data_IF_072464405435
#
_entry.id   IF_072464405435
#
_cell.length_a   1.000
_cell.length_b   1.000
_cell.length_c   1.000
_cell.angle_alpha   90.00
_cell.angle_beta   90.00
_cell.angle_gamma   90.00
#
_symmetry.space_group_name_H-M   'P 1'
#
loop_
_entity.id
_entity.type
_entity.pdbx_description
1 polymer ?
#
# COMPACT_ATOMS: atom_id res chain seq x y z
N UNK A 1 0.42 -1.37 15.50
CA UNK A 1 0.21 0.09 14.32
C UNK A 1 1.03 1.03 14.07
N UNK A 2 1.24 0.88 12.66
CA UNK A 2 2.14 1.44 11.13
C UNK A 2 1.40 2.28 11.56
N UNK A 3 1.92 3.79 11.69
CA UNK A 3 1.63 5.04 11.82
C UNK A 3 2.15 5.94 10.19
N UNK A 4 1.83 6.18 9.37
CA UNK A 4 1.71 7.01 8.17
C UNK A 4 0.83 7.89 7.93
N UNK A 5 1.79 9.22 7.57
CA UNK A 5 1.03 10.78 7.30
C UNK A 5 1.00 10.92 5.62
N UNK A 6 0.10 10.92 4.78
CA UNK A 6 0.17 11.61 3.52
C UNK A 6 -0.07 13.34 3.50
N UNK A 7 0.29 13.82 3.00
CA UNK A 7 0.02 15.44 2.60
C UNK A 7 -0.10 15.59 1.28
N UNK A 8 -1.13 16.40 0.29
CA UNK A 8 -1.24 16.70 -0.55
C UNK A 8 -1.45 17.85 -0.51
N UNK A 9 -1.02 18.67 -1.99
CA UNK A 9 -0.90 20.28 -1.93
C UNK A 9 0.32 21.17 -1.31
N UNK A 10 1.36 20.17 -1.03
CA UNK A 10 2.52 20.98 -0.27
C UNK A 10 3.22 22.21 -0.61
N UNK A 11 2.58 22.08 -1.77
CA UNK A 11 3.28 23.76 -2.20
C UNK A 11 4.93 23.50 -1.96
N UNK A 12 5.74 22.51 -1.99
CA UNK A 12 7.04 22.58 -1.84
C UNK A 12 7.81 22.47 -2.79
N UNK A 13 9.38 23.08 -2.59
CA UNK A 13 10.42 22.97 -3.57
C UNK A 13 11.68 22.06 -3.27
N UNK A 14 12.33 21.56 -3.99
CA UNK A 14 13.88 20.61 -3.56
C UNK A 14 14.86 21.31 -2.03
N UNK A 15 14.40 22.41 -2.16
CA UNK A 15 15.13 23.14 -1.03
C UNK A 15 14.64 23.82 0.35
N UNK A 16 13.42 23.55 0.29
CA UNK A 16 12.52 23.45 1.80
C UNK A 16 13.33 22.58 2.82
N UNK A 17 13.15 23.05 3.57
CA UNK A 17 13.63 22.37 5.06
C UNK A 17 13.07 22.32 5.83
N UNK A 18 12.16 21.08 6.04
CA UNK A 18 10.86 20.78 6.90
C UNK A 18 11.72 20.07 7.93
N UNK A 19 11.40 20.38 9.12
CA UNK A 19 12.30 20.19 10.63
C UNK A 19 11.30 19.41 11.20
N UNK A 20 11.23 18.21 11.59
CA UNK A 20 10.53 16.93 12.00
C UNK A 20 10.88 16.28 13.33
N UNK A 21 10.91 16.00 14.29
CA UNK A 21 10.88 15.13 15.42
C UNK A 21 12.33 13.97 15.22
N UNK A 22 13.04 13.58 15.97
CA UNK A 22 13.97 13.38 15.61
C UNK A 22 13.58 11.47 15.08
N UNK A 23 12.63 10.98 15.54
CA UNK A 23 12.11 10.10 15.27
C UNK A 23 11.18 9.49 13.74
N UNK A 24 10.69 10.57 13.08
CA UNK A 24 10.39 10.43 12.04
C UNK A 24 11.33 11.11 10.57
N UNK A 25 11.17 10.27 9.53
CA UNK A 25 11.60 10.48 8.27
C UNK A 25 10.77 11.53 7.07
N UNK A 26 11.26 12.07 6.19
CA UNK A 26 10.37 12.98 5.00
C UNK A 26 10.81 12.47 3.88
N UNK A 27 10.05 12.04 3.34
CA UNK A 27 9.96 11.89 1.35
C UNK A 27 8.92 12.61 0.62
N UNK A 28 9.70 13.51 -0.13
CA UNK A 28 9.15 15.08 -0.94
C UNK A 28 9.21 14.44 -2.19
N UNK A 29 7.86 14.37 -3.11
CA UNK A 29 7.86 13.91 -4.52
C UNK A 29 7.18 15.76 -4.48
N UNK A 30 7.99 16.43 -4.99
CA UNK A 30 7.55 17.70 -5.85
C UNK A 30 7.34 18.01 -7.41
N UNK A 31 6.18 18.90 -7.17
CA UNK A 31 6.43 18.98 -8.71
C UNK A 31 7.52 19.68 -9.99
N UNK A 32 7.91 20.55 -9.00
CA UNK A 32 8.66 21.71 -9.62
C UNK A 32 10.06 21.29 -8.99
N UNK A 33 11.18 21.40 -9.81
CA UNK A 33 12.55 21.40 -9.03
C UNK A 33 12.92 22.99 -8.57
N UNK A 34 12.91 23.97 -9.78
CA UNK A 34 13.28 25.36 -8.96
C UNK A 34 12.09 26.33 -9.80
N UNK A 35 11.20 27.62 -9.07
CA UNK A 35 10.13 28.54 -9.13
C UNK A 35 8.99 27.77 -9.45
N UNK A 36 8.23 28.62 -8.73
CA UNK A 36 6.76 28.44 -8.22
C UNK A 36 6.23 27.76 -7.83
N UNK A 37 6.68 27.01 -6.34
CA UNK A 37 5.37 26.47 -5.44
C UNK A 37 3.91 25.76 -5.86
N UNK A 38 3.72 24.76 -6.07
CA UNK A 38 2.58 24.33 -6.93
C UNK A 38 2.59 22.66 -7.00
N UNK A 39 1.08 22.76 -6.46
CA UNK A 39 0.88 20.65 -5.74
C UNK A 39 2.39 19.86 -5.03
N UNK A 40 2.48 18.95 -5.14
CA UNK A 40 3.31 18.00 -4.42
C UNK A 40 2.74 17.21 -3.66
N UNK A 41 3.64 15.98 -3.26
CA UNK A 41 3.30 14.93 -2.43
C UNK A 41 4.22 14.89 -0.95
N UNK A 42 3.78 14.94 0.16
CA UNK A 42 4.62 14.60 1.14
C UNK A 42 4.70 13.15 2.12
N UNK A 43 4.97 12.42 2.27
CA UNK A 43 4.92 11.24 3.09
C UNK A 43 5.81 11.38 3.95
N UNK A 44 5.52 11.18 5.60
CA UNK A 44 5.82 11.33 6.87
C UNK A 44 5.92 9.90 7.28
N UNK A 45 6.89 9.62 7.74
CA UNK A 45 6.54 7.82 8.54
C UNK A 45 7.64 8.10 9.58
N UNK A 46 7.53 7.13 10.68
CA UNK A 46 8.41 6.73 11.84
C UNK A 46 9.71 5.84 11.00
N UNK A 47 10.79 6.71 11.57
CA UNK A 47 12.13 6.22 11.61
C UNK A 47 11.99 4.83 11.20
N UNK A 48 11.29 4.30 12.60
CA UNK A 48 11.29 2.84 12.63
C UNK A 48 10.72 1.81 11.52
N UNK A 49 10.04 2.14 10.80
CA UNK A 49 9.26 1.51 9.56
C UNK A 49 10.24 1.62 8.52
N UNK A 50 11.29 2.22 7.91
CA UNK A 50 12.61 2.60 7.21
C UNK A 50 12.59 0.94 6.67
N UNK A 51 12.65 0.31 7.54
CA UNK A 51 13.33 -1.37 6.75
C UNK A 51 11.90 -1.89 6.41
N UNK A 52 10.55 -1.79 6.56
CA UNK A 52 8.84 -2.50 5.72
C UNK A 52 8.81 -1.29 4.55
N UNK A 53 9.08 0.11 4.48
CA UNK A 53 8.60 0.99 3.37
C UNK A 53 10.39 1.01 2.26
N UNK A 54 9.53 0.92 0.53
CA UNK A 54 10.37 1.38 -0.12
C UNK A 54 9.64 1.84 -1.67
N UNK A 55 10.40 3.56 -1.49
CA UNK A 55 10.02 3.91 -2.42
C UNK A 55 10.13 3.97 -3.55
N UNK A 56 9.04 3.81 -4.59
CA UNK A 56 9.43 3.47 -6.03
C UNK A 56 9.48 4.70 -7.15
N UNK A 57 10.36 4.80 -7.76
CA UNK A 57 10.64 5.98 -8.54
C UNK A 57 9.59 6.03 -9.82
N UNK A 58 8.76 7.12 -9.83
CA UNK A 58 7.72 7.05 -10.86
C UNK A 58 8.10 8.47 -11.27
N UNK A 59 7.74 8.00 -13.15
CA UNK A 59 8.14 9.52 -13.38
C UNK A 59 6.69 10.09 -13.56
N UNK A 60 5.42 9.97 -13.02
CA UNK A 60 4.03 10.39 -12.82
C UNK A 60 4.18 11.48 -11.89
N UNK A 61 3.63 13.29 -12.26
CA UNK A 61 3.72 14.09 -11.10
C UNK A 61 2.69 13.93 -10.46
N UNK A 62 1.48 12.50 -10.62
CA UNK A 62 0.35 12.85 -9.56
C UNK A 62 0.32 11.73 -8.98
N UNK A 63 1.35 10.39 -9.17
CA UNK A 63 1.41 9.60 -7.75
C UNK A 63 2.84 8.94 -7.26
N UNK A 64 2.33 9.29 -5.80
CA UNK A 64 3.58 8.41 -5.14
C UNK A 64 3.72 6.78 -4.37
N UNK A 65 4.56 5.80 -5.37
CA UNK A 65 4.17 4.42 -4.98
C UNK A 65 5.35 4.66 -3.68
N UNK A 66 4.61 3.10 -2.74
CA UNK A 66 5.54 2.66 -1.53
C UNK A 66 4.52 1.44 -1.88
N UNK A 67 6.28 0.69 -2.03
CA UNK A 67 5.92 -0.71 -1.24
C UNK A 67 5.99 -0.95 0.42
N UNK A 68 4.83 -1.51 0.78
CA UNK A 68 4.95 -2.29 2.40
C UNK A 68 5.44 -2.94 1.93
N UNK A 69 6.31 -3.46 2.70
CA UNK A 69 6.78 -4.92 2.67
C UNK A 69 6.56 -5.26 3.69
N UNK A 70 6.28 -6.51 3.45
CA UNK A 70 5.63 -8.05 4.23
C UNK A 70 6.02 -8.58 5.00
N UNK A 71 7.21 -8.27 5.54
CA UNK A 71 8.52 -9.17 5.87
C UNK A 71 7.55 -10.07 7.14
N UNK A 72 7.79 -11.62 6.10
CA UNK A 72 7.72 -12.64 7.28
C UNK A 72 6.33 -12.74 8.07
N UNK A 73 5.10 -11.94 7.86
CA UNK A 73 3.91 -11.79 8.28
C UNK A 73 3.16 -12.66 7.07
N UNK A 74 2.18 -13.72 7.89
CA UNK A 74 1.68 -14.67 7.27
C UNK A 74 0.61 -14.59 6.57
N UNK A 75 0.77 -13.39 5.45
CA UNK A 75 -0.74 -13.56 4.64
C UNK A 75 0.23 -12.86 3.35
N UNK A 76 1.17 -13.79 3.52
CA UNK A 76 1.98 -13.82 1.77
C UNK A 76 2.29 -12.81 0.73
N UNK A 77 1.90 -11.59 0.53
CA UNK A 77 1.89 -10.59 -0.03
C UNK A 77 2.25 -8.97 0.24
N UNK A 78 3.02 -8.61 -0.67
CA UNK A 78 3.41 -7.05 -0.10
C UNK A 78 2.12 -6.02 -0.77
N UNK A 79 2.32 -5.19 -0.13
CA UNK A 79 0.90 -4.16 -0.08
C UNK A 79 1.38 -2.96 -1.17
N UNK A 80 1.14 -2.67 -2.70
CA UNK A 80 1.48 -1.38 -3.59
C UNK A 80 0.85 -0.43 -2.60
N UNK A 81 1.44 1.15 -2.31
CA UNK A 81 0.27 2.04 -1.56
C UNK A 81 0.94 3.43 -2.67
N UNK A 82 -0.07 3.63 -3.31
CA UNK A 82 -0.04 5.17 -4.22
C UNK A 82 -0.75 5.81 -3.55
N UNK A 83 0.10 7.32 -2.91
CA UNK A 83 -0.37 8.42 -2.71
C UNK A 83 -0.46 9.86 -3.67
N UNK A 84 -1.55 10.14 -3.78
CA UNK A 84 -2.28 10.17 -5.01
C UNK A 84 -2.77 12.35 -5.22
N UNK A 85 -2.38 12.75 -5.48
CA UNK A 85 -2.81 13.91 -5.91
C UNK A 85 -3.09 14.50 -7.22
N UNK A 86 -4.21 14.73 -7.59
CA UNK A 86 -4.80 14.92 -9.35
C UNK A 86 -5.40 16.35 -9.31
N UNK A 87 -4.54 17.23 -10.01
CA UNK A 87 -5.19 18.79 -9.66
C UNK A 87 -6.60 19.38 -10.00
N UNK A 88 -7.06 19.92 -9.54
CA UNK A 88 -8.50 20.63 -10.32
C UNK A 88 -8.67 20.38 -11.66
N UNK A 89 -9.87 19.83 -12.29
CA UNK A 89 -10.18 19.84 -13.65
C UNK A 89 -9.80 21.44 -14.02
N UNK A 90 -10.06 22.60 -13.69
CA UNK A 90 -9.76 23.46 -14.36
C UNK A 90 -8.72 24.17 -14.13
N UNK A 91 -7.35 23.54 -13.61
CA UNK A 91 -5.72 23.98 -12.92
C UNK A 91 -5.06 24.61 -14.39
N UNK A 92 -4.63 25.02 -14.08
CA UNK A 92 -3.83 24.76 -15.30
C UNK A 92 -2.64 23.61 -14.83
N UNK A 93 -2.60 22.82 -14.55
CA UNK A 93 -2.13 21.60 -14.30
C UNK A 93 -2.90 20.31 -14.30
N UNK A 94 -3.80 20.37 -14.79
CA UNK A 94 -5.22 19.50 -15.17
C UNK A 94 -4.43 18.49 -16.56
N UNK A 95 -4.82 17.18 -16.56
CA UNK A 95 -4.28 16.63 -17.34
C UNK A 95 -5.83 15.05 -17.29
N UNK A 96 -5.96 15.07 -18.91
CA UNK A 96 -6.67 13.94 -19.15
C UNK A 96 -6.09 12.55 -18.68
N UNK A 97 -4.93 12.73 -19.26
CA UNK A 97 -4.11 11.65 -19.13
C UNK A 97 -3.83 10.95 -17.29
N UNK A 98 -3.84 12.17 -16.74
CA UNK A 98 -3.55 11.52 -14.99
C UNK A 98 -4.22 10.17 -14.74
N UNK A 99 -4.86 10.07 -15.11
CA UNK A 99 -5.83 8.64 -14.55
C UNK A 99 -5.10 7.18 -15.66
N UNK A 100 -4.70 7.50 -16.97
CA UNK A 100 -4.65 6.72 -17.51
C UNK A 100 -2.91 6.10 -17.05
N UNK A 101 -2.19 7.19 -16.78
CA UNK A 101 -0.77 7.39 -16.04
C UNK A 101 -0.84 6.41 -15.11
N UNK A 102 -1.85 6.84 -13.51
CA UNK A 102 -2.06 6.32 -12.79
C UNK A 102 -2.32 4.11 -13.20
N UNK A 103 -3.21 4.06 -14.36
CA UNK A 103 -3.75 2.73 -14.12
C UNK A 103 -2.22 2.02 -15.18
N UNK A 104 -1.41 2.65 -15.86
CA UNK A 104 -0.25 2.40 -16.62
C UNK A 104 0.89 2.28 -15.51
N UNK A 105 0.90 2.60 -14.64
CA UNK A 105 1.74 2.68 -13.42
C UNK A 105 1.59 1.31 -12.13
N UNK A 106 0.20 1.44 -12.36
CA UNK A 106 -0.39 0.47 -11.58
C UNK A 106 -0.47 -0.64 -12.04
N UNK A 107 -0.64 -1.21 -12.98
CA UNK A 107 -0.24 -2.64 -14.08
C UNK A 107 1.15 -2.69 -14.06
N UNK A 108 1.74 -1.78 -13.95
CA UNK A 108 3.63 -2.03 -14.11
C UNK A 108 3.75 -2.50 -13.08
N UNK A 109 3.23 -1.99 -12.15
CA UNK A 109 4.02 -2.33 -10.64
C UNK A 109 3.58 -3.68 -9.85
N UNK A 110 2.41 -3.77 -10.02
CA UNK A 110 1.13 -4.69 -9.60
C UNK A 110 1.71 -6.10 -9.69
N UNK A 111 2.35 -6.28 -10.77
CA UNK A 111 2.86 -7.56 -11.90
C UNK A 111 2.41 -8.71 -11.40
N UNK A 112 2.43 -9.54 -10.15
CA UNK A 112 2.44 -10.64 -9.90
C UNK A 112 1.89 -10.89 -8.34
N UNK A 113 0.47 -9.91 -7.88
CA UNK A 113 -0.01 -10.21 -6.63
C UNK A 113 0.13 -9.44 -5.76
N UNK A 114 0.30 -7.95 -5.78
CA UNK A 114 0.56 -6.91 -4.85
C UNK A 114 -1.11 -6.82 -4.58
N UNK A 115 -1.44 -6.35 -2.87
CA UNK A 115 -2.62 -5.86 -2.57
C UNK A 115 -2.43 -4.36 -3.20
N UNK A 116 -3.33 -3.91 -3.67
CA UNK A 116 -2.84 -2.46 -4.03
C UNK A 116 -4.06 -1.32 -2.99
N UNK A 117 -3.48 -0.46 -2.39
CA UNK A 117 -4.05 1.22 -2.03
C UNK A 117 -3.74 2.01 -2.72
N UNK A 118 -5.08 3.21 -2.75
CA UNK A 118 -4.48 4.36 -3.55
C UNK A 118 -5.25 4.92 -2.62
N UNK A 119 -4.62 6.08 -2.00
CA UNK A 119 -5.00 7.76 -1.46
C UNK A 119 -4.62 8.38 -1.42
N UNK A 120 -5.56 9.91 -1.10
CA UNK A 120 -5.18 11.21 -1.53
C UNK A 120 -6.42 11.70 -2.66
N UNK A 121 -6.19 12.96 -2.70
CA UNK A 121 -7.04 13.91 -3.41
C UNK A 121 -7.20 13.61 -5.06
N UNK A 122 -8.31 13.21 -5.39
CA UNK A 122 -8.27 13.08 -6.87
C UNK A 122 -9.16 14.15 -7.26
N UNK A 123 -9.44 15.24 -6.81
CA UNK A 123 -10.81 16.25 -7.62
C UNK A 123 -11.39 15.33 -8.56
N UNK A 124 -11.74 13.93 -8.09
CA UNK A 124 -13.18 13.26 -8.42
C UNK A 124 -14.33 13.50 -7.70
N UNK A 125 -15.28 13.97 -8.11
CA UNK A 125 -16.73 13.95 -7.87
C UNK A 125 -17.48 12.85 -8.39
N UNK A 126 -17.69 11.39 -7.59
CA UNK A 126 -18.05 10.03 -8.43
C UNK A 126 -19.61 10.22 -7.61
N UNK A 127 -20.70 10.81 -7.16
CA UNK A 127 -21.95 10.93 -6.77
C UNK A 127 -21.99 9.37 -5.72
N UNK A 128 -22.84 8.87 -6.03
CA UNK A 128 -23.00 7.35 -6.09
C UNK A 128 -22.78 6.55 -7.08
N UNK A 129 -22.27 7.24 -8.03
CA UNK A 129 -22.07 5.97 -9.16
C UNK A 129 -21.37 4.71 -9.02
N UNK A 130 -21.90 3.98 -9.97
CA UNK A 130 -21.17 2.66 -9.69
C UNK A 130 -19.49 2.79 -10.00
N UNK A 131 -18.76 2.33 -8.79
CA UNK A 131 -17.37 1.94 -9.36
C UNK A 131 -16.70 0.24 -9.28
N UNK A 132 -17.98 -0.27 -9.53
CA UNK A 132 -17.73 -1.57 -10.15
C UNK A 132 -18.96 -2.21 -11.45
N UNK A 133 -18.43 -3.39 -12.20
CA UNK A 133 -19.08 -3.68 -13.21
C UNK A 133 -20.17 -4.94 -12.53
N UNK A 134 -21.14 -5.23 -12.66
CA UNK A 134 -21.83 -6.57 -12.92
C UNK A 134 -22.20 -6.87 -13.95
N UNK A 135 -21.86 -8.52 -13.77
CA UNK A 135 -21.96 -8.87 -15.39
C UNK A 135 -23.77 -9.11 -15.93
N UNK A 136 -24.09 -9.55 -16.85
CA UNK A 136 -25.59 -9.78 -16.91
C UNK A 136 -26.10 -11.00 -17.40
N UNK A 137 -26.93 -11.28 -17.00
CA UNK A 137 -27.23 -12.95 -17.05
C UNK A 137 -26.52 -13.59 -18.51
N UNK A 138 -26.77 -12.86 -19.40
CA UNK A 138 -26.30 -13.48 -20.69
C UNK A 138 -24.65 -13.85 -20.80
N UNK A 139 -23.98 -12.89 -20.30
CA UNK A 139 -22.24 -13.06 -19.87
C UNK A 139 -22.40 -13.94 -18.87
N UNK A 140 -23.32 -14.20 -17.84
CA UNK A 140 -22.59 -15.58 -16.82
C UNK A 140 -22.98 -16.62 -17.63
N UNK A 141 -24.14 -17.07 -18.20
CA UNK A 141 -24.73 -17.90 -19.09
C UNK A 141 -23.19 -18.45 -20.22
N UNK A 142 -22.51 -17.47 -20.74
CA UNK A 142 -22.04 -17.31 -21.94
C UNK A 142 -20.73 -18.54 -21.40
N UNK A 143 -20.19 -17.58 -20.45
CA UNK A 143 -18.96 -17.81 -19.52
C UNK A 143 -18.98 -19.49 -18.78
N UNK A 144 -20.43 -19.99 -18.58
CA UNK A 144 -20.54 -21.09 -18.14
C UNK A 144 -20.24 -21.35 -16.72
N UNK A 145 -20.56 -20.30 -15.88
CA UNK A 145 -19.65 -20.31 -14.79
C UNK A 145 -20.68 -21.35 -13.51
N UNK A 146 -20.79 -22.42 -13.35
CA UNK A 146 -21.23 -23.25 -12.68
C UNK A 146 -21.33 -22.29 -10.99
N UNK A 147 -22.43 -22.33 -10.24
CA UNK A 147 -23.08 -21.87 -9.63
C UNK A 147 -21.96 -22.08 -7.96
N UNK A 148 -21.96 -22.94 -7.87
CA UNK A 148 -20.42 -23.68 -7.07
C UNK A 148 -19.44 -23.45 -7.29
N UNK A 149 -18.89 -22.51 -8.81
CA UNK A 149 -17.21 -22.28 -9.12
C UNK A 149 -17.63 -20.23 -9.53
N UNK A 150 -18.62 -19.65 -8.63
CA UNK A 150 -18.24 -18.05 -8.78
C UNK A 150 -16.71 -17.82 -7.73
N UNK A 151 -15.72 -17.47 -9.20
CA UNK A 151 -14.39 -17.79 -9.03
C UNK A 151 -14.12 -16.03 -8.62
N UNK A 152 -14.07 -15.70 -7.11
CA UNK A 152 -14.43 -14.30 -6.21
C UNK A 152 -13.62 -13.60 -6.99
N UNK A 153 -12.24 -14.29 -7.48
CA UNK A 153 -10.90 -13.82 -8.28
C UNK A 153 -11.86 -12.65 -9.95
N UNK A 154 -12.25 -13.69 -10.34
CA UNK A 154 -12.88 -13.44 -11.70
C UNK A 154 -13.89 -11.99 -11.09
N UNK A 155 -15.28 -12.27 -10.06
CA UNK A 155 -15.69 -11.07 -10.00
C UNK A 155 -15.84 -10.74 -8.44
N UNK A 156 -14.91 -9.88 -8.68
CA UNK A 156 -14.46 -9.29 -7.30
C UNK A 156 -15.49 -8.19 -6.42
N UNK A 157 -16.63 -7.87 -7.14
CA UNK A 157 -17.73 -7.46 -6.14
C UNK A 157 -18.35 -8.79 -4.92
N UNK A 158 -18.44 -10.14 -5.51
CA UNK A 158 -18.69 -11.28 -4.67
C UNK A 158 -17.97 -11.19 -3.30
N UNK A 159 -16.32 -10.23 -3.48
CA UNK A 159 -15.86 -10.60 -2.10
C UNK A 159 -16.57 -9.46 -1.35
N UNK A 160 -16.87 -8.40 -1.96
CA UNK A 160 -17.74 -7.41 -1.15
C UNK A 160 -18.39 -7.78 0.03
N UNK A 161 -19.62 -8.56 -0.76
CA UNK A 161 -20.92 -9.44 -0.18
C UNK A 161 -20.34 -10.28 0.39
N UNK A 162 -19.17 -11.42 0.42
CA UNK A 162 -19.02 -12.02 1.42
C UNK A 162 -18.61 -11.73 2.83
N UNK A 163 -18.01 -10.40 2.79
CA UNK A 163 -17.03 -9.70 4.16
C UNK A 163 -18.38 -8.80 4.29
N UNK A 164 -19.56 -8.76 4.37
CA UNK A 164 -20.70 -7.90 4.29
C UNK A 164 -20.50 -6.33 3.87
N UNK A 165 -19.78 -5.88 3.06
CA UNK A 165 -19.68 -4.92 2.39
C UNK A 165 -20.52 -4.31 1.41
N UNK A 166 -20.96 -3.02 1.64
CA UNK A 166 -22.39 -3.04 0.74
C UNK A 166 -21.55 -2.43 -0.54
N UNK A 167 -22.35 -3.43 -1.59
CA UNK A 167 -21.84 -2.99 -3.14
C UNK A 167 -22.04 -1.96 -3.40
N UNK A 168 -23.37 -1.15 -3.38
CA UNK A 168 -23.68 -0.02 -3.50
C UNK A 168 -22.84 1.25 -2.33
N UNK A 169 -21.93 1.92 -2.74
CA UNK A 169 -21.86 3.16 -1.43
C UNK A 169 -22.38 4.18 -1.46
N UNK A 170 -22.34 4.54 -0.21
CA UNK A 170 -22.77 5.85 0.35
C UNK A 170 -22.03 7.14 0.38
N UNK A 171 -22.43 8.63 0.14
CA UNK A 171 -21.90 9.14 -0.05
C UNK A 171 -23.07 10.57 0.39
N UNK A 172 -22.34 11.29 0.99
CA UNK A 172 -23.45 12.77 1.37
C UNK A 172 -23.31 13.71 0.30
N UNK A 173 -21.88 13.42 -0.45
CA UNK A 173 -21.52 14.34 -2.15
C UNK A 173 -22.55 13.28 -3.08
N UNK A 174 -24.26 13.96 -3.22
CA UNK A 174 -24.81 13.48 -3.97
C UNK A 174 -25.03 14.62 -5.31
N UNK A 175 -24.04 15.18 -5.43
CA UNK A 175 -24.08 16.25 -6.77
C UNK A 175 -23.46 15.31 -7.97
N UNK A 176 -23.50 16.30 -9.22
CA UNK A 176 -22.94 15.95 -10.24
C UNK A 176 -21.96 15.29 -10.77
N UNK A 177 -21.74 14.62 -11.21
CA UNK A 177 -20.56 13.84 -11.71
C UNK A 177 -19.33 14.30 -12.49
N UNK A 178 -17.96 14.78 -11.99
CA UNK A 178 -17.41 15.73 -12.64
C UNK A 178 -16.80 14.64 -13.68
N UNK A 179 -16.46 14.89 -14.99
CA UNK A 179 -15.26 14.28 -15.60
C UNK A 179 -14.03 13.38 -15.46
N UNK A 180 -13.29 14.07 -14.22
CA UNK A 180 -12.81 13.33 -13.50
C UNK A 180 -13.04 11.93 -12.45
N UNK A 181 -14.42 12.23 -11.96
CA UNK A 181 -15.48 11.39 -11.10
C UNK A 181 -15.86 10.28 -12.13
N UNK A 182 -15.45 10.88 -13.62
CA UNK A 182 -16.22 9.30 -14.72
C UNK A 182 -14.81 8.42 -14.89
N UNK A 183 -13.80 9.16 -14.77
CA UNK A 183 -12.34 8.60 -15.21
C UNK A 183 -12.14 7.77 -14.11
N UNK A 184 -12.42 8.52 -12.55
CA UNK A 184 -11.97 7.51 -11.75
C UNK A 184 -12.35 6.24 -11.03
N UNK A 185 -14.67 6.13 -11.78
CA UNK A 185 -14.62 5.65 -11.43
C UNK A 185 -14.41 4.13 -12.52
N UNK A 186 -13.87 4.71 -14.11
CA UNK A 186 -13.40 3.53 -14.94
C UNK A 186 -12.46 3.31 -14.65
N UNK A 187 -11.08 3.64 -14.12
CA UNK A 187 -10.25 3.40 -13.82
C UNK A 187 -10.63 2.21 -12.33
N UNK A 188 -11.28 2.37 -11.43
CA UNK A 188 -11.92 1.53 -10.66
C UNK A 188 -12.32 -0.19 -11.15
N UNK A 189 -13.57 0.66 -12.31
CA UNK A 189 -13.98 -0.69 -12.84
C UNK A 189 -12.88 -1.66 -13.66
N UNK A 190 -12.16 -0.88 -14.37
CA UNK A 190 -10.50 -2.10 -15.21
C UNK A 190 -9.98 -2.66 -14.25
N UNK A 191 -9.42 -1.76 -13.01
CA UNK A 191 -8.74 -2.25 -12.04
C UNK A 191 -9.25 -3.21 -11.06
N UNK A 192 -10.34 -3.39 -11.43
CA UNK A 192 -11.06 -4.39 -10.03
C UNK A 192 -10.50 -3.46 -8.73
N UNK A 193 -10.68 -2.68 -8.64
CA UNK A 193 -10.66 -1.80 -7.22
C UNK A 193 -11.87 -0.93 -6.64
N UNK A 194 -11.98 -0.79 -5.64
CA UNK A 194 -13.28 -0.29 -4.82
C UNK A 194 -12.92 0.98 -3.77
N UNK A 195 -14.14 1.94 -4.07
CA UNK A 195 -13.70 3.36 -3.33
C UNK A 195 -14.62 2.67 -1.68
N UNK A 196 -13.35 3.02 -0.83
CA UNK A 196 -13.71 2.80 0.95
C UNK A 196 -14.71 3.96 1.19
N UNK A 197 -15.11 5.07 0.99
CA UNK A 197 -15.50 5.83 1.40
C UNK A 197 -16.83 5.21 1.57
N UNK A 198 -17.80 5.47 2.33
CA UNK A 198 -19.60 4.84 2.69
C UNK A 198 -19.42 3.65 2.83
N UNK A 199 -18.71 2.75 2.66
CA UNK A 199 -18.39 1.29 2.48
C UNK A 199 -18.41 0.96 3.86
N UNK A 200 -17.38 1.25 4.72
CA UNK A 200 -16.50 0.65 5.66
C UNK A 200 -16.30 1.25 6.98
N UNK A 201 -16.04 0.75 8.12
CA UNK A 201 -16.12 1.01 9.21
C UNK A 201 -17.18 2.33 9.82
N UNK A 202 -16.43 3.18 10.37
CA UNK A 202 -17.19 4.31 10.80
C UNK A 202 -17.87 5.06 9.79
N UNK A 203 -17.34 5.06 8.64
CA UNK A 203 -18.16 5.64 7.05
C UNK A 203 -19.51 4.94 6.45
N UNK A 204 -19.09 3.38 6.69
CA UNK A 204 -19.97 2.70 6.29
C UNK A 204 -21.54 3.56 6.08
N UNK A 205 -22.33 3.39 5.08
CA UNK A 205 -23.54 4.03 5.14
C UNK A 205 -23.82 5.22 4.98
N UNK A 206 -22.55 5.97 5.35
CA UNK A 206 -22.57 7.44 5.24
C UNK A 206 -21.86 8.27 4.64
N UNK A 207 -20.28 8.32 3.94
CA UNK A 207 -19.98 8.53 3.00
C UNK A 207 -19.82 9.88 3.31
N UNK A 208 -19.07 10.89 4.21
CA UNK A 208 -18.61 11.80 4.67
C UNK A 208 -17.88 12.36 3.88
N UNK A 209 -18.28 13.79 3.50
CA UNK A 209 -17.59 14.39 2.26
C UNK A 209 -16.59 14.94 2.66
N UNK A 210 -15.35 15.41 2.11
CA UNK A 210 -13.72 15.33 2.73
C UNK A 210 -13.81 16.47 1.93
N UNK A 211 -14.21 17.79 1.45
CA UNK A 211 -14.14 18.72 0.89
C UNK A 211 -15.18 19.95 1.41
N UNK A 212 -14.68 20.81 1.86
CA UNK A 212 -15.84 22.05 2.25
C UNK A 212 -17.49 21.70 2.82
N UNK A 213 -17.75 20.17 3.39
CA UNK A 213 -18.73 19.71 3.81
C UNK A 213 -19.68 19.73 2.69
N UNK A 214 -19.55 19.74 1.25
CA UNK A 214 -20.01 19.69 0.31
C UNK A 214 -19.60 18.85 -0.98
N UNK A 215 -18.54 17.91 -0.64
CA UNK A 215 -17.97 17.39 -1.48
C UNK A 215 -16.95 16.00 -1.15
N UNK A 216 -17.21 14.94 -1.98
CA UNK A 216 -16.21 13.48 -1.70
C UNK A 216 -15.22 13.60 -2.93
N UNK A 217 -13.89 13.82 -2.31
CA UNK A 217 -12.48 13.81 -3.78
C UNK A 217 -11.62 13.43 -3.16
N UNK A 218 -11.26 13.03 -2.08
CA UNK A 218 -10.38 13.28 -1.33
C UNK A 218 -10.82 10.93 -0.93
N UNK A 219 -10.17 9.87 -1.51
CA UNK A 219 -10.55 8.79 -1.56
C UNK A 219 -9.21 7.80 -0.98
N UNK A 220 -10.33 6.58 -0.13
CA UNK A 220 -8.95 5.58 -0.24
C UNK A 220 -9.35 4.77 -1.41
N UNK A 221 -8.83 4.03 -1.92
CA UNK A 221 -9.03 2.84 -2.89
C UNK A 221 -8.40 1.55 -3.12
N UNK A 222 -9.11 0.51 -2.76
CA UNK A 222 -8.55 -0.64 -2.47
C UNK A 222 -8.28 -1.60 -3.36
N UNK A 223 -7.62 -2.58 -3.17
CA UNK A 223 -8.31 -4.11 -4.08
C UNK A 223 -8.84 -4.76 -3.19
N UNK A 224 -9.95 -6.05 -3.50
CA UNK A 224 -10.55 -6.59 -3.11
C UNK A 224 -10.10 -7.07 -1.54
N UNK A 225 -8.69 -7.81 -1.65
CA UNK A 225 -8.27 -8.67 -0.62
C UNK A 225 -7.69 -7.53 0.67
N UNK A 226 -7.70 -6.23 0.12
CA UNK A 226 -6.76 -5.15 0.77
C UNK A 226 -8.09 -4.95 2.16
N UNK A 227 -9.37 -5.26 2.24
CA UNK A 227 -10.94 -5.32 3.02
C UNK A 227 -10.13 -5.90 4.13
N UNK A 228 -9.28 -7.14 4.27
CA UNK A 228 -8.88 -8.25 5.49
C UNK A 228 -7.45 -7.21 5.80
N UNK A 229 -6.93 -6.22 5.88
CA UNK A 229 -5.76 -5.66 6.13
C UNK A 229 -6.44 -4.26 7.13
N UNK A 230 -7.57 -3.93 6.44
CA UNK A 230 -7.74 -2.53 7.07
C UNK A 230 -8.78 -3.25 7.79
N UNK A 231 -8.41 -2.66 9.68
CA UNK A 231 -8.32 -2.67 10.93
C UNK A 231 -9.49 -1.32 11.33
N UNK A 232 -9.94 -0.21 10.65
CA UNK A 232 -10.12 1.10 10.91
C UNK A 232 -10.11 1.89 9.40
N UNK A 233 -11.18 2.94 9.37
CA UNK A 233 -11.18 3.45 8.21
C UNK A 233 -12.59 4.84 9.02
N UNK A 234 -11.77 6.08 8.23
CA UNK A 234 -13.04 7.16 9.30
C UNK A 234 -12.26 8.46 8.37
N UNK A 235 -13.46 9.37 7.91
CA UNK A 235 -12.90 10.50 8.10
C UNK A 235 -13.06 11.49 8.55
N UNK A 236 -12.17 12.40 9.37
CA UNK A 236 -12.16 13.21 10.45
C UNK A 236 -12.82 14.19 10.49
N UNK A 237 -13.45 15.02 11.47
CA UNK A 237 -13.83 16.21 11.13
C UNK A 237 -12.92 17.41 10.70
N UNK A 238 -13.56 18.53 9.93
CA UNK A 238 -12.29 19.38 9.56
C UNK A 238 -12.01 20.59 10.62
N UNK A 239 -10.28 20.37 10.33
CA UNK A 239 -9.43 20.95 11.25
C UNK A 239 -8.90 22.12 10.04
N UNK A 240 -9.01 23.20 10.64
CA UNK A 240 -8.23 24.19 10.08
C UNK A 240 -6.82 24.69 10.77
N UNK A 241 -6.13 23.42 11.25
CA UNK A 241 -4.88 23.60 11.33
C UNK A 241 -4.48 23.00 10.57
N UNK A 242 -5.22 21.92 9.71
CA UNK A 242 -4.15 21.30 8.78
C UNK A 242 -5.10 21.41 6.73
N UNK A 243 -5.75 21.85 6.88
CA UNK A 243 -6.63 22.36 5.64
C UNK A 243 -7.42 23.96 5.78
N UNK A 244 -7.57 24.35 4.76
CA UNK A 244 -8.68 25.72 4.76
C UNK A 244 -9.77 24.89 4.13
N UNK A 245 -9.86 23.54 3.27
CA UNK A 245 -11.17 22.99 2.85
C UNK A 245 -11.25 21.76 2.72
N UNK A 246 -9.80 20.72 3.13
CA UNK A 246 -10.01 19.32 3.29
C UNK A 246 -10.25 18.61 4.60
N UNK A 247 -10.92 17.67 4.98
CA UNK A 247 -11.16 16.48 6.04
C UNK A 247 -10.13 15.69 5.79
N UNK A 248 -9.03 15.72 6.89
CA UNK A 248 -8.28 14.18 7.03
C UNK A 248 -9.38 13.17 6.71
N UNK A 249 -8.53 11.98 5.88
CA UNK A 249 -8.88 10.22 6.05
C UNK A 249 -8.17 9.52 6.53
N UNK A 250 -8.70 8.76 7.83
CA UNK A 250 -8.07 8.08 8.18
C UNK A 250 -8.04 6.12 8.36
N UNK A 251 -7.01 5.66 8.12
CA UNK A 251 -6.99 4.62 8.35
C UNK A 251 -5.98 3.34 8.66
N UNK A 252 -6.11 2.67 9.24
CA UNK A 252 -5.01 1.54 9.89
C UNK A 252 -4.96 -0.03 9.20
N UNK A 253 -3.97 -0.14 8.93
CA UNK A 253 -3.66 -1.38 8.36
C UNK A 253 -2.74 -2.26 9.59
N UNK A 254 -4.07 -3.53 9.53
CA UNK A 254 -3.63 -4.74 11.10
C UNK A 254 -2.59 -6.06 10.27
N UNK A 255 -1.95 -6.10 10.51
CA UNK A 255 -0.65 -7.67 10.57
C UNK A 255 -0.43 -7.93 11.10
N UNK A 256 -0.98 -9.15 11.00
CA UNK A 256 -0.08 -10.57 11.97
C UNK A 256 1.08 -10.32 12.08
N UNK A 257 1.86 -9.32 12.91
CA UNK A 257 3.30 -9.77 13.19
C UNK A 257 3.29 -10.88 14.68
N UNK A 258 3.96 -12.03 13.66
CA UNK A 258 4.53 -13.19 14.59
C UNK A 258 5.22 -12.35 15.90
N UNK A 259 4.57 -12.30 17.04
CA UNK A 259 5.53 -11.92 18.00
C UNK A 259 6.52 -12.40 18.69
N UNK A 260 6.84 -13.59 18.02
CA UNK A 260 8.43 -14.33 18.38
C UNK A 260 9.61 -13.74 17.75
N UNK A 261 9.41 -12.58 17.27
CA UNK A 261 10.49 -11.11 16.95
C UNK A 261 10.75 -10.63 18.33
N UNK A 262 10.69 -11.31 19.69
CA UNK A 262 11.76 -10.90 21.14
C UNK A 262 12.80 -11.09 20.55
N UNK A 263 13.60 -10.03 20.99
CA UNK A 263 15.26 -9.97 20.98
C UNK A 263 15.80 -11.36 21.42
N UNK A 264 15.92 -12.12 19.86
CA UNK A 264 17.08 -13.09 19.45
C UNK A 264 18.19 -12.91 19.52
N UNK A 265 18.61 -11.14 19.81
CA UNK A 265 20.07 -10.55 20.64
C UNK A 265 20.51 -11.20 21.33
N UNK A 266 21.58 -11.91 21.12
CA UNK A 266 21.98 -12.88 22.19
C UNK A 266 21.98 -13.97 22.99
N UNK A 267 21.69 -15.37 22.15
CA UNK A 267 22.41 -16.38 23.02
C UNK A 267 21.69 -17.87 21.90
N UNK A 268 22.48 -17.55 20.91
CA UNK A 268 22.32 -19.50 20.28
C UNK A 268 23.95 -19.73 19.97
N UNK A 269 24.00 -20.44 20.65
CA UNK A 269 25.77 -20.92 20.65
C UNK A 269 25.30 -21.99 18.83
N UNK A 270 26.80 -21.24 18.15
CA UNK A 270 26.68 -21.46 16.84
C UNK A 270 26.66 -23.65 16.78
N UNK A 271 25.29 -23.96 16.45
CA UNK A 271 25.20 -25.25 16.07
C UNK A 271 24.91 -24.77 14.23
N UNK A 272 26.16 -24.53 13.37
CA UNK A 272 26.04 -24.36 11.97
C UNK A 272 25.24 -25.83 11.33
N UNK A 273 24.21 -25.08 10.80
CA UNK A 273 23.04 -25.69 9.60
C UNK A 273 23.29 -25.00 8.62
N UNK A 274 24.34 -25.06 7.67
CA UNK A 274 24.26 -24.29 6.66
C UNK A 274 23.15 -24.37 5.63
N UNK A 275 22.22 -23.35 5.26
CA UNK A 275 21.02 -23.40 4.64
C UNK A 275 21.97 -23.06 2.86
N UNK A 276 21.28 -23.99 1.78
CA UNK A 276 21.94 -24.22 0.80
C UNK A 276 20.40 -23.44 -0.36
N UNK A 277 20.25 -22.60 -0.83
CA UNK A 277 19.40 -22.38 -1.84
C UNK A 277 19.99 -22.37 -3.21
N UNK A 278 18.80 -23.09 -3.79
CA UNK A 278 19.09 -22.67 -5.89
C UNK A 278 19.01 -21.50 -6.19
N UNK A 279 19.68 -20.94 -6.36
CA UNK A 279 19.79 -19.39 -7.57
C UNK A 279 19.76 -19.74 -9.21
N UNK A 280 18.32 -19.25 -9.58
CA UNK A 280 18.11 -19.37 -11.00
C UNK A 280 19.07 -18.70 -11.55
N UNK A 281 19.25 -19.05 -12.80
CA UNK A 281 20.47 -18.88 -13.67
C UNK A 281 19.86 -18.66 -14.98
N UNK A 282 19.22 -17.75 -15.62
CA UNK A 282 18.90 -17.40 -17.30
C UNK A 282 19.93 -18.13 -18.38
N UNK A 283 20.88 -18.56 -18.12
CA UNK A 283 21.45 -18.65 -19.37
C UNK A 283 21.66 -20.17 -18.95
N UNK A 284 21.00 -20.92 -17.92
CA UNK A 284 21.00 -22.63 -18.28
C UNK A 284 19.60 -22.68 -18.43
N UNK A 285 18.19 -21.74 -19.09
CA UNK A 285 17.32 -22.35 -19.08
C UNK A 285 17.10 -23.03 -20.10
N UNK A 286 17.62 -23.30 -20.88
CA UNK A 286 17.72 -24.44 -22.07
C UNK A 286 18.42 -26.08 -21.73
N UNK A 287 19.47 -25.62 -21.09
CA UNK A 287 19.85 -27.08 -19.86
C UNK A 287 19.23 -27.30 -18.58
N UNK A 288 17.98 -26.51 -18.38
CA UNK A 288 17.17 -27.12 -17.50
C UNK A 288 16.06 -27.61 -18.02
N UNK A 289 15.77 -27.23 -19.29
CA UNK A 289 14.66 -27.59 -19.73
C UNK A 289 15.00 -28.72 -20.93
N UNK A 290 16.28 -28.98 -21.41
CA UNK A 290 16.59 -30.48 -21.71
C UNK A 290 16.69 -31.39 -20.49
N UNK A 291 16.93 -30.80 -19.29
CA UNK A 291 17.03 -32.13 -18.30
C UNK A 291 15.69 -32.43 -18.02
N UNK A 292 14.64 -31.30 -17.68
CA UNK A 292 13.29 -31.96 -16.92
C UNK A 292 13.09 -32.52 -18.61
N UNK A 293 13.51 -32.70 -19.62
CA UNK A 293 12.69 -33.25 -20.64
C UNK A 293 13.87 -34.99 -21.00
N UNK A 294 14.14 -35.39 -20.34
CA UNK A 294 15.24 -36.44 -20.26
C UNK A 294 14.83 -37.33 -20.24
N UNK A 295 14.73 -38.68 -20.31
CA UNK A 295 14.18 -40.08 -19.91
C UNK A 295 13.98 -40.26 -18.38
N UNK A 296 14.63 -39.71 -17.43
CA UNK A 296 14.60 -40.37 -16.31
C UNK A 296 13.60 -39.25 -15.24
N UNK A 297 13.39 -37.93 -16.02
CA UNK A 297 12.74 -37.20 -15.55
C UNK A 297 11.15 -37.60 -16.22
N UNK A 298 11.14 -37.84 -17.49
CA UNK A 298 10.00 -38.27 -18.13
C UNK A 298 9.07 -39.16 -17.50
N UNK A 299 10.02 -40.51 -16.99
CA UNK A 299 9.26 -41.46 -15.82
C UNK A 299 8.72 -41.22 -14.61
N UNK A 300 9.35 -39.95 -14.08
CA UNK A 300 8.60 -39.29 -12.92
C UNK A 300 7.15 -38.44 -12.91
N UNK A 301 7.14 -37.83 -14.67
CA UNK A 301 6.59 -37.03 -15.35
C UNK A 301 5.07 -37.98 -15.70
N UNK A 302 5.71 -39.27 -15.92
CA UNK A 302 4.38 -40.26 -16.42
C UNK A 302 3.87 -40.82 -15.27
N UNK A 303 4.44 -40.99 -13.85
CA UNK A 303 4.17 -41.48 -13.04
C UNK A 303 2.92 -40.83 -12.27
N UNK A 304 2.89 -39.03 -12.18
CA UNK A 304 1.88 -38.27 -12.40
C UNK A 304 0.83 -37.88 -13.17
N UNK A 305 1.23 -38.33 -14.53
CA UNK A 305 0.90 -38.42 -15.52
C UNK A 305 -0.50 -40.06 -15.64
N UNK A 306 -0.44 -40.76 -14.85
CA UNK A 306 -0.66 -41.67 -14.86
C UNK A 306 -2.24 -41.80 -13.36
N UNK A 307 -1.29 -41.17 -12.63
CA UNK A 307 -2.00 -40.97 -11.00
C UNK A 307 -3.03 -39.88 -11.68
N UNK A 308 -3.02 -39.19 -12.49
CA UNK A 308 -3.95 -38.29 -12.65
C UNK A 308 -4.98 -38.66 -14.20
N UNK A 309 -4.29 -40.13 -14.87
CA UNK A 309 -5.54 -40.71 -15.34
C UNK A 309 -6.61 -41.55 -14.72
N UNK A 310 -6.03 -42.02 -13.67
CA UNK A 310 -6.51 -43.22 -12.74
C UNK A 310 -7.83 -42.59 -11.71
N UNK A 311 -7.88 -41.35 -11.73
CA UNK A 311 -8.46 -40.38 -10.76
C UNK A 311 -9.67 -40.68 -10.96
N UNK A 312 -10.59 -41.66 -9.90
CA UNK A 312 -12.08 -41.03 -9.82
C UNK A 312 -12.56 -39.87 -9.87
N UNK A 313 -13.70 -39.16 -10.25
CA UNK A 313 -13.90 -37.54 -9.82
C UNK A 313 -14.54 -37.28 -8.78
N UNK A 314 -15.04 -39.23 -7.92
CA UNK A 314 -15.87 -38.60 -7.01
C UNK A 314 -15.25 -38.78 -6.00
N UNK A 315 -13.97 -39.27 -5.52
CA UNK A 315 -13.08 -39.43 -4.28
C UNK A 315 -11.99 -38.64 -4.23
N UNK A 316 -12.20 -37.14 -4.12
CA UNK A 316 -11.04 -36.50 -4.00
C UNK A 316 -10.80 -35.52 -2.98
N UNK A 317 -9.26 -36.04 -2.37
CA UNK A 317 -9.63 -35.77 -0.80
C UNK A 317 -8.64 -34.08 -0.96
N UNK A 318 -8.08 -33.28 -0.16
CA UNK A 318 -7.32 -32.40 -0.06
C UNK A 318 -5.74 -32.92 -0.11
N UNK A 319 -5.31 -33.97 0.71
CA UNK A 319 -4.33 -34.56 1.03
C UNK A 319 -4.18 -35.52 -0.18
N UNK A 320 -4.57 -35.87 -1.13
CA UNK A 320 -4.00 -36.27 -2.26
C UNK A 320 -3.71 -34.85 -3.72
N UNK A 321 -4.54 -34.04 -3.25
CA UNK A 321 -3.94 -32.34 -4.26
C UNK A 321 -2.41 -32.02 -3.48
N UNK A 322 -2.05 -31.87 -2.22
CA UNK A 322 -1.18 -31.76 -1.82
C UNK A 322 -0.13 -32.43 -2.14
N UNK A 323 -0.44 -34.06 -1.85
CA UNK A 323 0.91 -34.66 -1.98
C UNK A 323 1.03 -35.04 -3.65
N UNK A 324 0.30 -34.68 -4.17
CA UNK A 324 0.49 -34.31 -6.01
C UNK A 324 1.48 -33.16 -6.33
N UNK A 325 0.99 -31.95 -5.88
CA UNK A 325 1.77 -30.94 -5.84
C UNK A 325 3.00 -31.15 -5.17
N UNK A 326 3.11 -31.53 -3.88
CA UNK A 326 4.52 -31.97 -3.41
C UNK A 326 5.76 -32.12 -4.34
N UNK A 327 4.81 -34.16 -4.89
CA UNK A 327 5.73 -34.24 -5.59
C UNK A 327 5.89 -33.93 -6.85
N UNK A 328 5.79 -33.14 -7.99
CA UNK A 328 5.61 -32.03 -8.52
C UNK A 328 6.65 -31.29 -8.28
N UNK A 329 6.53 -30.72 -7.06
CA UNK A 329 7.46 -29.48 -6.71
C UNK A 329 8.93 -30.23 -6.69
N UNK A 330 8.73 -31.44 -6.02
CA UNK A 330 10.49 -32.14 -6.07
C UNK A 330 10.72 -32.63 -7.13
N UNK A 331 10.33 -32.80 -8.23
CA UNK A 331 10.73 -33.12 -9.71
C UNK A 331 11.17 -31.79 -10.10
N UNK A 332 10.57 -30.63 -9.71
CA UNK A 332 10.99 -29.14 -10.61
C UNK A 332 12.49 -29.03 -9.64
N UNK A 333 12.33 -28.95 -8.11
CA UNK A 333 13.60 -28.98 -7.38
C UNK A 333 14.80 -29.74 -7.99
N UNK A 334 14.65 -30.89 -7.63
CA UNK A 334 15.61 -32.18 -7.61
C UNK A 334 16.33 -32.00 -9.55
N UNK A 335 15.65 -31.14 -10.78
CA UNK A 335 15.87 -31.47 -11.84
C UNK A 335 16.78 -29.63 -11.80
N UNK A 336 16.11 -28.73 -11.08
CA UNK A 336 16.92 -27.50 -10.98
C UNK A 336 18.17 -27.68 -9.64
N UNK A 337 17.84 -28.47 -8.98
CA UNK A 337 19.49 -28.61 -8.35
C UNK A 337 20.71 -29.50 -9.06
N UNK A 338 20.49 -30.37 -9.71
CA UNK A 338 20.93 -31.11 -11.07
C UNK A 338 21.46 -29.87 -12.17
N UNK A 339 20.95 -28.97 -12.27
CA UNK A 339 21.53 -28.07 -12.92
C UNK A 339 22.29 -27.11 -12.69
N UNK A 340 21.51 -26.83 -11.29
CA UNK A 340 22.16 -25.05 -11.31
C UNK A 340 23.18 -25.24 -10.06
N UNK A 341 23.05 -26.46 -9.26
CA UNK A 341 23.71 -26.69 -8.07
C UNK A 341 23.75 -25.73 -7.00
N UNK A 342 23.62 -26.17 -5.47
CA UNK A 342 23.55 -25.62 -4.21
C UNK A 342 24.38 -24.49 -4.06
N UNK A 343 23.92 -23.19 -3.64
CA UNK A 343 24.86 -22.24 -3.79
C UNK A 343 24.75 -21.99 -2.05
N UNK A 344 26.02 -21.85 -1.70
CA UNK A 344 26.43 -21.50 -0.16
C UNK A 344 26.00 -19.84 0.18
N UNK A 345 25.32 -19.66 0.82
CA UNK A 345 25.48 -18.50 1.87
C UNK A 345 26.51 -17.74 2.32
N UNK A 346 26.87 -16.96 1.79
CA UNK A 346 28.38 -16.04 1.89
C UNK A 346 27.86 -15.57 3.11
N UNK A 347 29.04 -15.79 4.34
CA UNK A 347 28.73 -14.85 5.68
C UNK A 347 29.08 -13.99 5.23
N UNK A 348 28.21 -13.15 6.13
CA UNK A 348 27.88 -11.46 6.57
C UNK A 348 29.14 -11.27 7.19
N UNK A 349 29.90 -10.12 7.09
CA UNK A 349 30.79 -10.42 7.69
C UNK A 349 30.61 -9.10 8.63
N UNK A 350 31.11 -9.10 10.36
CA UNK A 350 30.47 -7.59 11.20
C UNK A 350 31.18 -6.56 10.31
N UNK A 351 30.36 -5.69 10.80
CA UNK A 351 31.09 -4.12 10.01
C UNK A 351 31.71 -3.89 11.58
N UNK A 352 33.11 -3.89 11.19
CA UNK A 352 34.06 -3.21 12.29
C UNK A 352 33.91 -1.55 13.10
N UNK A 353 33.84 -0.84 13.64
CA UNK A 353 34.14 0.01 14.37
C UNK A 353 33.17 0.50 15.57
N UNK A 354 33.69 0.53 16.93
CA UNK A 354 33.02 1.36 17.93
C UNK A 354 32.59 2.57 18.35
N UNK A 355 31.81 3.05 18.47
CA UNK A 355 31.86 4.41 19.59
C UNK A 355 30.93 4.00 20.91
N UNK A 356 30.55 4.81 21.95
CA UNK A 356 30.37 4.43 23.10
C UNK A 356 29.18 5.44 23.70
N UNK A 357 27.88 4.69 23.48
CA UNK A 357 26.71 5.28 24.55
C UNK A 357 26.12 4.15 25.12
N UNK A 358 26.65 3.27 25.96
CA UNK A 358 25.82 2.26 26.36
C UNK A 358 25.53 2.79 27.81
N UNK A 359 26.42 4.22 28.18
CA UNK A 359 26.69 4.05 29.78
C UNK A 359 25.53 4.95 30.20
N UNK A 360 24.57 6.06 28.93
CA UNK A 360 23.59 6.79 29.22
C UNK A 360 22.10 6.31 29.25
N UNK A 361 21.94 4.68 29.09
CA UNK A 361 20.47 4.39 29.08
C UNK A 361 20.39 3.90 30.48
N UNK A 362 21.58 3.36 31.19
CA UNK A 362 21.17 2.90 32.91
C UNK A 362 20.43 4.07 33.47
N UNK A 363 21.37 5.51 33.51
CA UNK A 363 20.61 6.31 34.22
C UNK A 363 19.55 6.56 34.08
N UNK A 364 18.86 6.25 33.04
CA UNK A 364 16.98 6.77 32.87
C UNK A 364 16.08 6.07 33.54
N UNK A 365 16.92 4.31 33.30
CA UNK A 365 15.72 3.54 33.39
C UNK A 365 14.92 3.35 35.19
N UNK A 366 16.49 4.03 36.22
CA UNK A 366 16.30 3.60 37.49
C UNK A 366 15.45 4.99 38.55
N UNK A 367 14.64 5.68 37.58
CA UNK A 367 13.85 6.85 38.17
C UNK A 367 12.46 6.76 38.49
N UNK A 368 11.51 5.82 37.38
CA UNK A 368 10.23 5.83 36.98
C UNK A 368 9.81 4.28 37.85
N UNK A 369 10.29 4.02 38.21
CA UNK A 369 9.00 2.65 38.57
C UNK A 369 8.86 3.46 40.24
N UNK A 370 7.93 4.04 40.05
CA UNK A 370 6.77 3.91 41.50
C UNK A 370 5.42 4.80 40.60
N UNK A 371 4.20 4.39 40.39
CA UNK A 371 3.11 4.43 40.29
C UNK A 371 2.34 4.33 38.90
N UNK A 372 2.23 3.38 38.64
CA UNK A 372 1.19 3.55 37.51
C UNK A 372 -0.63 4.10 38.02
N UNK A 373 -1.10 4.79 37.88
CA UNK A 373 -2.39 4.83 37.66
C UNK A 373 -3.30 5.68 37.08
N UNK A 374 -3.74 5.62 35.64
CA UNK A 374 -5.08 6.23 35.97
C UNK A 374 -4.90 6.50 33.88
N UNK A 375 -5.58 5.55 33.41
CA UNK A 375 -6.10 5.45 31.90
C UNK A 375 -6.79 7.10 31.31
N UNK A 376 -6.79 7.10 30.05
CA UNK A 376 -7.59 8.56 29.65
C UNK A 376 -5.93 9.83 29.31
N UNK A 377 -4.86 9.49 29.87
CA UNK A 377 -4.12 10.35 29.60
C UNK A 377 -2.79 10.04 28.37
N UNK A 378 -2.69 8.69 27.86
CA UNK A 378 -1.98 8.22 27.21
C UNK A 378 -2.82 8.47 25.29
N UNK A 379 -3.70 8.68 25.37
CA UNK A 379 -4.49 9.16 24.04
C UNK A 379 -4.40 10.65 24.24
N UNK A 380 -4.25 11.31 25.35
CA UNK A 380 -4.16 13.01 25.15
C UNK A 380 -2.99 13.15 24.28
N UNK A 381 -1.83 12.44 25.04
CA UNK A 381 -0.29 12.60 25.08
C UNK A 381 -0.12 12.45 23.24
N UNK A 382 -0.48 11.75 22.85
CA UNK A 382 -0.43 10.91 21.62
C UNK A 382 -1.34 11.80 20.63
N UNK A 383 -2.12 12.91 20.59
CA UNK A 383 -3.23 13.51 19.84
C UNK A 383 -2.12 14.84 20.06
N UNK A 384 -1.27 14.83 21.10
CA UNK A 384 -0.52 16.30 21.11
C UNK A 384 1.31 16.09 20.25
N UNK A 385 1.67 14.64 20.39
CA UNK A 385 2.56 14.73 19.10
C UNK A 385 2.12 14.84 17.85
N UNK A 386 0.97 14.19 17.67
CA UNK A 386 0.66 14.52 16.13
C UNK A 386 0.00 15.90 15.88
N UNK A 387 -0.42 16.50 16.72
CA UNK A 387 -1.29 17.83 16.40
C UNK A 387 0.39 18.70 16.30
N UNK A 388 1.45 18.35 17.54
CA UNK A 388 2.22 19.26 17.32
C UNK A 388 3.22 18.82 15.45
N UNK A 389 3.46 17.91 15.22
CA UNK A 389 4.10 17.83 13.98
C UNK A 389 3.35 18.17 13.21
N UNK A 390 1.68 18.01 12.86
CA UNK A 390 1.28 18.75 11.85
C UNK A 390 1.34 20.44 12.27
N UNK A 391 0.62 20.76 13.44
CA UNK A 391 1.16 22.12 14.25
C UNK A 391 2.40 22.53 13.00
N UNK A 392 3.38 22.16 13.24
CA UNK A 392 5.02 22.34 12.91
C UNK A 392 4.91 22.48 11.33
N UNK A 393 4.37 21.52 10.16
CA UNK A 393 3.71 21.47 8.83
C UNK A 393 3.33 22.74 9.01
N UNK A 394 1.59 22.72 9.28
CA UNK A 394 0.72 24.13 9.07
C UNK A 394 1.34 25.10 9.58
N UNK A 395 2.04 25.83 10.27
CA UNK A 395 2.84 26.62 10.40
C UNK A 395 3.87 26.88 9.38
N UNK A 396 4.70 25.47 9.18
CA UNK A 396 5.73 25.72 7.69
C UNK A 396 5.41 26.51 6.26
N UNK A 397 4.03 25.49 6.41
CA UNK A 397 2.71 25.99 5.39
C UNK A 397 2.19 27.28 5.08
N UNK A 398 2.03 27.76 6.17
CA UNK A 398 1.01 28.81 6.31
C UNK A 398 2.43 30.35 6.18
N UNK A 399 3.57 30.16 6.80
CA UNK A 399 4.92 30.50 6.57
C UNK A 399 5.16 31.14 5.36
N UNK A 400 5.05 30.11 4.37
CA UNK A 400 5.31 30.06 2.83
C UNK A 400 4.39 30.76 1.66
N UNK A 401 3.32 31.01 2.78
CA UNK A 401 2.49 32.15 1.94
C UNK A 401 2.73 32.83 2.08
N UNK A 402 2.69 33.33 3.35
CA UNK A 402 2.66 35.08 3.83
C UNK A 402 4.05 35.60 3.32
N UNK A 403 5.17 34.72 3.19
CA UNK A 403 6.35 35.31 2.05
C UNK A 403 6.01 35.61 0.74
N UNK A 404 4.71 35.40 0.43
CA UNK A 404 4.46 35.91 -1.07
C UNK A 404 3.24 36.59 -0.96
N UNK A 405 2.87 37.50 0.44
CA UNK A 405 2.04 38.61 -0.29
C UNK A 405 2.67 39.72 0.35
N UNK A 406 3.72 39.75 0.51
CA UNK A 406 4.43 41.35 0.42
C UNK A 406 5.53 41.53 -0.63
N UNK A 407 5.33 41.53 -1.54
CA UNK A 407 5.94 41.51 -2.90
C UNK A 407 5.65 42.61 -3.86
N UNK A 408 4.20 43.21 -2.99
CA UNK A 408 3.50 44.13 -4.22
C UNK A 408 2.68 45.50 -3.56
N UNK A 409 3.57 46.37 -2.86
CA UNK A 409 3.66 47.60 -1.77
C UNK A 409 5.19 48.43 -2.27
N UNK A 410 5.06 49.00 -3.29
CA UNK A 410 5.64 50.33 -3.69
C UNK A 410 5.92 50.15 -4.59
N UNK A 411 5.52 52.07 -5.69
CA UNK A 411 5.81 52.36 -6.96
C UNK A 411 5.31 52.14 -7.88
N UNK A 412 4.44 52.91 -8.73
CA UNK A 412 4.46 54.27 -8.88
C UNK A 412 3.05 55.26 -9.01
N UNK A 413 2.94 55.92 -8.29
CA UNK A 413 2.20 57.53 -8.67
C UNK A 413 3.33 58.15 -9.52
N UNK A 414 3.70 58.45 -10.45
CA UNK A 414 3.72 59.77 -11.60
C UNK A 414 3.20 59.40 -12.92
N UNK A 415 2.84 60.29 -13.35
CA UNK A 415 2.84 60.64 -14.94
C UNK A 415 0.84 60.37 -15.56
#
# INVERSE_FOLDING_TARGET
>A
MVRHLDFHETKTDDYDEIKLPKDYTLFTKNRQKFKKKSGGIIIIYKKKLSHILKFINSESEFVQWVEILHGNFDTGKDILLGCVYIPPEFSRYSSDESFSEIEDELIRFSNTSKEVALIGDFNSRTSIDSDHVIPDENLLEILQVEDDVINKDIFSYLLLESKNIPLQRYSYDQGRVNKYGTLLLELCKRCGIFICNGRIFSDKFIGHTTCKDSSVVDYLIVSPHMFDYISEFRVDEFNPMFSDVHNSIFFTLSFNTDSNYTDKVNTEKNTGNTETHIKWDCRKADEYFQALSSDSVSGNLQHIDHVLSTIDTNNFTPEKINGLVDDLGNVLLDTAEGVLGKTKKRPVYPDRKNKPWQTYIDICYNKNSSKLNTDNKFIWLMSNEHANVCRNISRFLSLSIFYKTDSKATEKLSS
#
